data_IF_602605194150
#
_entry.id   IF_602605194150
#
_cell.length_a   1.000
_cell.length_b   1.000
_cell.length_c   1.000
_cell.angle_alpha   90.00
_cell.angle_beta   90.00
_cell.angle_gamma   90.00
#
_symmetry.space_group_name_H-M   'P 1'
#
loop_
_entity.id
_entity.type
_entity.pdbx_description
1 polymer ?
#
# COMPACT_ATOMS: atom_id res chain seq x y z
N UNK A 1 36.02 24.90 46.96
CA UNK A 1 35.12 25.81 46.29
C UNK A 1 35.27 25.47 44.51
N UNK A 2 34.48 24.32 44.54
CA UNK A 2 33.53 24.60 43.53
C UNK A 2 32.82 25.14 42.24
N UNK A 3 33.03 25.25 41.38
CA UNK A 3 32.70 25.76 40.06
C UNK A 3 32.65 24.68 39.17
N UNK A 4 31.60 23.99 38.96
CA UNK A 4 30.51 23.53 38.13
C UNK A 4 30.38 23.56 36.29
N UNK A 5 30.28 22.47 36.04
CA UNK A 5 29.96 21.62 35.07
C UNK A 5 28.98 22.88 34.07
N UNK A 6 29.18 23.11 32.83
CA UNK A 6 28.09 23.37 31.92
C UNK A 6 28.72 22.17 30.70
N UNK A 7 27.66 21.30 31.42
CA UNK A 7 27.81 20.50 29.62
C UNK A 7 26.41 20.69 29.30
N UNK A 8 26.10 21.87 28.38
CA UNK A 8 24.97 22.56 27.89
C UNK A 8 24.17 21.61 26.67
N UNK A 9 23.72 20.55 26.94
CA UNK A 9 22.45 20.22 25.83
C UNK A 9 22.29 20.50 24.94
N UNK A 10 23.05 19.78 23.96
CA UNK A 10 22.53 20.05 22.53
C UNK A 10 22.14 18.75 21.84
N UNK A 11 21.05 18.29 22.21
CA UNK A 11 20.35 17.41 22.11
C UNK A 11 18.67 17.28 22.08
N UNK A 12 18.47 18.54 20.64
CA UNK A 12 16.93 18.71 20.58
C UNK A 12 16.70 19.45 19.03
N UNK A 13 16.99 18.57 18.09
CA UNK A 13 16.35 18.94 16.95
C UNK A 13 16.38 17.50 15.98
N UNK A 14 16.02 16.87 15.92
CA UNK A 14 15.49 15.39 14.80
C UNK A 14 14.30 14.87 15.10
N UNK A 15 13.22 15.40 15.12
CA UNK A 15 11.76 14.44 14.65
C UNK A 15 10.91 14.87 13.56
N UNK A 16 11.77 15.33 12.80
CA UNK A 16 10.71 15.44 11.86
C UNK A 16 10.08 14.75 10.23
N UNK A 17 10.93 14.12 10.48
CA UNK A 17 11.41 12.88 9.33
C UNK A 17 10.54 12.02 9.73
N UNK A 18 10.51 11.32 10.75
CA UNK A 18 9.84 9.64 10.97
C UNK A 18 8.14 9.83 10.60
N UNK A 19 7.31 10.57 10.99
CA UNK A 19 6.23 10.23 10.24
C UNK A 19 5.83 10.09 8.99
N UNK A 20 6.44 10.43 8.39
CA UNK A 20 6.49 9.94 6.54
C UNK A 20 7.05 9.21 6.56
N UNK A 21 8.32 8.35 7.07
CA UNK A 21 8.54 6.71 6.57
C UNK A 21 7.67 5.95 7.82
N UNK A 22 6.85 6.48 8.64
CA UNK A 22 5.90 5.14 9.42
C UNK A 22 5.06 5.14 8.73
N UNK A 23 4.00 6.17 7.35
CA UNK A 23 3.18 5.61 6.72
C UNK A 23 3.69 5.24 5.52
N UNK A 24 4.66 5.45 4.95
CA UNK A 24 5.18 4.84 4.06
C UNK A 24 5.21 3.28 4.45
N UNK A 25 5.85 3.19 5.29
CA UNK A 25 6.10 1.86 6.13
C UNK A 25 5.06 0.74 6.34
N UNK A 26 3.63 1.34 6.60
CA UNK A 26 2.29 0.91 6.43
C UNK A 26 1.64 0.15 5.56
N UNK A 27 1.81 1.67 4.45
CA UNK A 27 1.70 1.75 3.49
C UNK A 27 2.18 0.42 2.11
N UNK A 28 3.42 0.30 2.74
CA UNK A 28 4.49 -1.06 2.44
C UNK A 28 4.06 -2.11 2.35
N UNK A 29 3.52 -2.57 3.64
CA UNK A 29 3.60 -3.56 4.61
C UNK A 29 1.88 -3.95 4.15
N UNK A 30 0.89 -3.51 3.72
CA UNK A 30 -0.27 -3.88 3.70
C UNK A 30 -0.16 -4.00 1.83
N UNK A 31 0.24 -3.59 0.94
CA UNK A 31 0.80 -3.62 -0.32
C UNK A 31 1.17 -5.12 -0.55
N UNK A 32 2.17 -5.20 0.27
CA UNK A 32 3.10 -6.52 0.38
C UNK A 32 2.74 -7.58 1.18
N UNK A 33 1.46 -7.62 1.94
CA UNK A 33 0.63 -8.36 1.94
C UNK A 33 -0.01 -8.76 1.40
N UNK A 34 -0.82 -8.37 0.88
CA UNK A 34 -1.77 -7.96 -0.18
C UNK A 34 -0.96 -8.68 -2.04
N UNK A 35 0.37 -8.70 -2.11
CA UNK A 35 1.00 -9.13 -2.93
C UNK A 35 1.12 -10.29 -3.04
N UNK A 36 1.51 -10.92 -1.64
CA UNK A 36 1.78 -12.14 -0.89
C UNK A 36 1.10 -13.51 -1.28
N UNK A 37 -0.18 -12.63 -0.28
CA UNK A 37 -1.56 -13.67 -0.60
C UNK A 37 -2.18 -13.70 -2.20
N UNK A 38 -2.02 -12.90 -3.02
CA UNK A 38 -2.16 -13.20 -4.50
C UNK A 38 -1.17 -14.20 -5.38
N UNK A 39 0.11 -13.99 -3.94
CA UNK A 39 1.44 -15.39 -5.25
C UNK A 39 1.02 -16.74 -4.30
N UNK A 40 0.60 -16.67 -3.25
CA UNK A 40 0.37 -18.05 -2.38
C UNK A 40 -1.12 -18.04 -3.02
N UNK A 41 -1.83 -18.20 -3.81
CA UNK A 41 -3.46 -18.58 -4.09
C UNK A 41 -4.11 -18.10 -2.63
N UNK A 42 -3.78 -17.64 -1.56
CA UNK A 42 -5.06 -17.03 -1.08
C UNK A 42 -6.03 -15.94 -0.77
N UNK A 43 -6.81 -16.76 -1.83
CA UNK A 43 -7.96 -15.39 -2.37
C UNK A 43 -8.42 -14.87 -1.48
N UNK A 44 -9.27 -15.39 -0.62
CA UNK A 44 -9.61 -15.00 1.07
C UNK A 44 -8.59 -13.78 1.60
N UNK A 45 -7.88 -14.26 1.98
CA UNK A 45 -6.63 -13.06 2.89
C UNK A 45 -6.35 -11.96 1.24
N UNK A 46 -6.09 -12.30 0.35
CA UNK A 46 -5.94 -10.94 -0.35
C UNK A 46 -7.61 -9.97 -1.06
N UNK A 47 -8.60 -10.88 -0.78
CA UNK A 47 -9.92 -10.24 -0.99
C UNK A 47 -10.50 -9.28 0.18
N UNK A 48 -9.82 -9.83 1.31
CA UNK A 48 -9.90 -9.35 2.54
C UNK A 48 -9.06 -7.74 2.47
N UNK A 49 -8.09 -7.58 1.81
CA UNK A 49 -7.27 -6.77 1.99
C UNK A 49 -8.03 -5.78 1.08
N UNK A 50 -8.89 -5.41 0.23
CA UNK A 50 -9.51 -4.73 -0.55
C UNK A 50 -10.54 -4.05 -0.29
N UNK A 51 -10.46 -2.58 -0.22
CA UNK A 51 -11.91 -1.93 0.34
C UNK A 51 -13.19 -2.33 -0.61
N UNK A 52 -14.18 -1.84 0.10
CA UNK A 52 -15.39 -2.41 -0.20
C UNK A 52 -15.93 -2.25 -1.39
N UNK A 53 -15.58 -1.10 -2.45
CA UNK A 53 -15.43 -0.90 -3.45
C UNK A 53 -14.73 -1.61 -4.39
N UNK A 54 -13.54 -1.89 -4.45
CA UNK A 54 -13.35 -2.65 -4.78
C UNK A 54 -13.37 -3.75 -5.25
N UNK A 55 -13.65 -4.48 -3.70
CA UNK A 55 -14.33 -6.20 -3.68
C UNK A 55 -15.48 -5.80 -4.70
N UNK A 56 -16.69 -5.48 -4.69
CA UNK A 56 -17.72 -5.13 -5.34
C UNK A 56 -17.67 -5.32 -6.69
N UNK A 57 -16.32 -4.74 -7.12
CA UNK A 57 -15.32 -4.78 -8.70
C UNK A 57 -15.48 -5.51 -9.29
N UNK A 58 -14.69 -6.82 -8.06
CA UNK A 58 -14.08 -8.00 -8.91
C UNK A 58 -15.03 -8.90 -8.82
N UNK A 59 -16.01 -8.54 -7.96
CA UNK A 59 -17.22 -9.70 -7.61
C UNK A 59 -18.59 -9.71 -8.82
N UNK A 60 -18.25 -8.43 -9.29
CA UNK A 60 -19.26 -7.62 -10.71
C UNK A 60 -19.20 -9.05 -11.44
N UNK A 61 -19.66 -9.01 -12.53
CA UNK A 61 -20.16 -10.16 -13.52
C UNK A 61 -20.10 -11.35 -12.99
N UNK A 62 -20.36 -11.61 -11.71
CA UNK A 62 -20.76 -13.00 -11.27
C UNK A 62 -19.78 -14.20 -10.85
N UNK A 63 -18.63 -13.08 -10.71
CA UNK A 63 -17.64 -13.70 -10.55
C UNK A 63 -17.06 -13.85 -8.78
N UNK A 64 -16.49 -15.20 -8.52
CA UNK A 64 -16.13 -15.19 -7.22
C UNK A 64 -15.00 -14.06 -6.82
N UNK A 65 -14.36 -13.68 -6.18
CA UNK A 65 -13.65 -12.38 -5.21
C UNK A 65 -12.28 -13.20 -5.63
N UNK A 66 -12.63 -14.33 -4.44
CA UNK A 66 -11.28 -15.11 -4.01
C UNK A 66 -10.55 -15.99 -5.15
N UNK A 67 -11.45 -16.45 -6.24
CA UNK A 67 -10.49 -17.10 -7.35
C UNK A 67 -9.92 -16.21 -8.53
N UNK A 68 -10.74 -15.41 -8.54
CA UNK A 68 -10.46 -13.51 -9.48
C UNK A 68 -9.10 -13.27 -8.86
N UNK A 69 -8.86 -12.46 -7.94
CA UNK A 69 -7.91 -12.17 -7.77
C UNK A 69 -6.43 -12.69 -7.20
N UNK A 70 -6.34 -13.72 -7.15
CA UNK A 70 -5.13 -14.57 -7.47
C UNK A 70 -4.63 -14.95 -9.07
N UNK A 71 -5.71 -14.43 -9.78
CA UNK A 71 -5.30 -14.66 -11.52
C UNK A 71 -4.49 -13.39 -11.34
N UNK A 72 -4.01 -12.45 -11.16
CA UNK A 72 -3.41 -11.26 -11.15
C UNK A 72 -1.92 -11.68 -11.25
N UNK A 73 -0.92 -11.17 -12.28
CA UNK A 73 0.39 -11.25 -12.38
C UNK A 73 0.83 -11.26 -11.12
N UNK A 74 2.15 -12.13 -10.86
CA UNK A 74 2.88 -11.99 -9.68
C UNK A 74 3.48 -10.14 -9.37
N UNK A 75 3.12 -9.21 -8.57
CA UNK A 75 3.91 -7.81 -8.36
C UNK A 75 5.63 -7.77 -8.22
N UNK A 76 6.05 -8.64 -7.57
CA UNK A 76 7.56 -8.54 -7.58
C UNK A 76 8.44 -7.73 -6.14
N UNK A 77 8.93 -7.21 -6.33
CA UNK A 77 9.78 -6.61 -5.26
C UNK A 77 8.85 -5.01 -5.55
N UNK A 78 8.79 -4.15 -4.44
CA UNK A 78 8.60 -3.04 -4.34
C UNK A 78 9.41 -2.32 -4.82
N UNK A 79 9.29 -1.47 -5.48
CA UNK A 79 10.34 -0.16 -6.45
C UNK A 79 9.95 1.07 -5.57
N UNK A 80 9.09 1.23 -5.30
CA UNK A 80 8.76 3.05 -4.87
C UNK A 80 7.17 2.62 -3.94
N UNK A 81 7.31 3.97 -2.99
CA UNK A 81 6.29 3.87 -2.16
C UNK A 81 5.77 5.47 -2.12
N UNK A 82 4.36 6.08 -2.25
CA UNK A 82 4.21 7.40 -2.27
C UNK A 82 2.68 7.49 -1.81
N UNK A 83 2.72 8.73 -1.07
CA UNK A 83 1.56 8.57 0.26
C UNK A 83 1.13 10.22 0.02
N UNK A 84 -0.29 10.57 -0.30
CA UNK A 84 -1.40 11.87 -0.14
C UNK A 84 -2.07 11.30 0.31
N UNK A 85 -2.10 12.20 1.65
CA UNK A 85 -3.10 11.89 2.38
C UNK A 85 -3.65 10.56 2.95
N UNK A 86 -5.42 10.39 2.83
CA UNK A 86 -5.82 9.02 2.75
C UNK A 86 -5.57 7.95 1.52
N UNK A 87 -4.54 8.81 0.50
CA UNK A 87 -4.78 7.67 -1.28
C UNK A 87 -2.65 7.45 -0.91
N UNK A 88 -2.65 6.22 -1.79
CA UNK A 88 -1.09 5.70 -1.75
C UNK A 88 -1.30 5.02 -2.80
N UNK A 89 0.02 4.96 -2.77
CA UNK A 89 0.83 4.47 -4.61
C UNK A 89 2.21 3.43 -3.75
N UNK A 90 1.41 2.22 -4.06
CA UNK A 90 3.01 1.16 -4.49
C UNK A 90 3.11 0.59 -5.95
N UNK A 91 4.46 0.78 -6.17
CA UNK A 91 5.15 0.73 -7.29
C UNK A 91 5.35 -0.79 -6.98
N UNK A 92 5.73 -1.97 -7.59
CA UNK A 92 6.27 -3.10 -7.88
C UNK A 92 6.65 -2.96 -9.45
N UNK A 93 8.09 -4.40 -9.92
CA UNK A 93 8.34 -4.50 -10.91
C UNK A 93 7.42 -5.17 -11.90
N UNK A 94 6.38 -5.21 -11.76
CA UNK A 94 5.71 -6.41 -12.50
C UNK A 94 3.97 -5.74 -12.13
N UNK A 95 3.66 -4.91 -10.89
CA UNK A 95 2.26 -4.21 -11.09
C UNK A 95 2.39 -2.46 -10.13
N UNK A 96 1.41 -2.03 -10.19
CA UNK A 96 0.90 -0.75 -9.53
C UNK A 96 -0.42 -1.39 -8.87
N UNK A 97 0.07 -0.93 -7.50
CA UNK A 97 -0.91 -0.91 -6.53
C UNK A 97 -1.31 0.29 -6.06
N UNK A 98 -2.81 0.47 -5.89
CA UNK A 98 -3.28 1.95 -5.20
C UNK A 98 -4.16 1.68 -3.89
N UNK A 99 -3.74 2.65 -2.77
CA UNK A 99 -4.44 2.15 -1.72
C UNK A 99 -5.26 3.39 -1.07
N UNK A 100 -5.81 3.22 -0.12
CA UNK A 100 -6.98 3.83 0.84
C UNK A 100 -6.76 4.12 1.94
N UNK A 101 -6.52 4.63 2.97
CA UNK A 101 -7.06 5.09 3.98
C UNK A 101 -8.09 4.54 4.54
N UNK A 102 -8.64 3.56 5.43
CA UNK A 102 -10.29 3.45 6.53
C UNK A 102 -10.11 3.20 7.63
N UNK A 103 -10.16 4.21 8.37
CA UNK A 103 -10.40 4.31 9.63
C UNK A 103 -8.88 4.13 9.62
N UNK A 104 -7.95 3.51 10.54
CA UNK A 104 -6.64 2.98 10.98
C UNK A 104 -6.08 1.96 10.17
N UNK A 105 -6.40 1.21 8.89
CA UNK A 105 -6.48 0.49 8.31
C UNK A 105 -5.71 1.24 6.53
N UNK A 106 -4.87 0.31 5.65
CA UNK A 106 -4.57 0.51 4.59
C UNK A 106 -5.05 -0.19 3.48
N UNK A 107 -5.85 -0.11 2.83
CA UNK A 107 -6.79 -1.56 1.82
C UNK A 107 -6.40 -1.06 0.32
N UNK A 108 -6.45 -1.82 -0.09
CA UNK A 108 -6.15 -1.94 -1.86
C UNK A 108 -7.39 -1.82 -2.43
N UNK A 109 -7.21 0.05 -3.18
CA UNK A 109 -8.53 0.00 -4.16
C UNK A 109 -8.24 -0.28 -5.64
N UNK A 110 -7.24 -0.53 -5.96
CA UNK A 110 -6.81 -0.91 -7.72
C UNK A 110 -5.34 -1.84 -7.03
N UNK A 111 -5.55 -2.64 -8.14
CA UNK A 111 -3.85 -3.82 -8.50
C UNK A 111 -4.52 -4.11 -9.88
N UNK A 112 -2.96 -4.04 -9.97
CA UNK A 112 -3.00 -5.04 -12.01
C UNK A 112 -2.84 -4.13 -12.60
N UNK A 113 -2.53 -2.92 -12.09
CA UNK A 113 -2.47 -1.73 -12.72
C UNK A 113 -1.44 -1.42 -13.78
N UNK A 114 -1.87 -1.02 -15.04
CA UNK A 114 -0.61 -0.69 -16.55
C UNK A 114 -0.50 1.02 -16.23
N UNK A 115 0.37 1.69 -16.43
CA UNK A 115 0.53 3.23 -16.87
C UNK A 115 0.14 3.16 -18.38
N UNK A 116 -0.65 4.29 -18.27
CA UNK A 116 -0.74 4.85 -19.71
C UNK A 116 -0.38 6.00 -20.29
N UNK A 117 -0.11 6.40 -21.60
CA UNK A 117 0.55 7.82 -21.86
C UNK A 117 -0.66 8.80 -22.13
N UNK A 118 -0.79 9.60 -21.24
CA UNK A 118 -1.78 10.85 -21.22
C UNK A 118 -2.94 10.48 -20.44
N UNK A 119 -3.29 9.16 -19.96
CA UNK A 119 -4.75 8.36 -19.73
C UNK A 119 -4.29 7.46 -17.96
N UNK A 120 -5.27 7.92 -17.35
CA UNK A 120 -5.50 7.17 -16.01
C UNK A 120 -5.11 5.72 -16.19
N UNK A 121 -4.60 5.25 -15.13
CA UNK A 121 -4.15 3.50 -15.25
C UNK A 121 -4.89 2.99 -15.31
N UNK A 122 -4.87 1.69 -16.52
CA UNK A 122 -5.70 0.40 -16.51
C UNK A 122 -5.62 -0.27 -15.59
N UNK A 123 -6.54 -0.94 -14.67
CA UNK A 123 -6.39 -1.80 -13.62
C UNK A 123 -6.81 -2.82 -13.66
N UNK A 124 -6.58 -4.32 -13.41
CA UNK A 124 -7.63 -5.20 -13.37
C UNK A 124 -8.28 -5.48 -12.39
N UNK A 125 -8.32 -5.08 -11.29
CA UNK A 125 -9.03 -4.42 -9.85
C UNK A 125 -8.88 -3.40 -9.81
N UNK A 126 -10.72 -2.77 -9.60
CA UNK A 126 -10.62 -1.19 -9.11
C UNK A 126 -12.01 -1.15 -8.23
N UNK A 127 -12.39 0.10 -7.89
CA UNK A 127 -13.45 0.65 -6.93
C UNK A 127 -13.41 2.01 -6.58
#
# INVERSE_FOLDING_TARGET
MRGRAVVGAAFAAVVLAACGSARDAEVRTAATAFAAAVADGDGAAACAALTPEARRGVQSFGRDCAATIVQLPPAGIVEAVQVWGDSAQVRFAGDVVFLAELGDEWRVRAAGCRARPGAPYECAVEG
#
